data_IF_033908432831
#
_entry.id   IF_033908432831
#
_cell.length_a   1.000
_cell.length_b   1.000
_cell.length_c   1.000
_cell.angle_alpha   90.00
_cell.angle_beta   90.00
_cell.angle_gamma   90.00
#
_symmetry.space_group_name_H-M   'P 1'
#
loop_
_entity.id
_entity.type
_entity.pdbx_description
1 polymer ?
#
# COMPACT_ATOMS: atom_id res chain seq x y z
N UNK A 1 -1.48 11.46 -11.13
CA UNK A 1 -0.85 10.01 -11.83
C UNK A 1 -1.53 8.86 -10.87
N UNK A 2 -2.35 7.65 -12.16
CA UNK A 2 -3.00 6.43 -10.97
C UNK A 2 -2.56 5.50 -12.14
N UNK A 3 -3.14 4.26 -11.58
CA UNK A 3 -2.59 2.80 -12.41
C UNK A 3 -3.40 2.17 -12.53
N UNK A 4 -4.17 1.25 -14.09
CA UNK A 4 -4.63 0.53 -14.50
C UNK A 4 -5.73 -0.69 -13.34
N UNK A 5 -5.53 -0.10 -12.18
CA UNK A 5 -6.08 -1.66 -10.98
C UNK A 5 -6.85 -0.88 -10.18
N UNK A 6 -7.84 -1.57 -9.76
CA UNK A 6 -9.21 -0.96 -8.74
C UNK A 6 -8.80 -1.24 -7.10
N UNK A 7 -8.84 -0.22 -6.47
CA UNK A 7 -9.03 -0.37 -5.03
C UNK A 7 -10.04 0.43 -4.20
N UNK A 8 -9.66 0.19 -2.60
CA UNK A 8 -11.05 0.92 -2.24
C UNK A 8 -10.66 2.65 -2.14
N UNK A 9 -9.59 3.00 -2.20
CA UNK A 9 -9.17 4.19 -2.40
C UNK A 9 -9.66 5.38 -3.22
N UNK A 10 -10.27 4.35 -3.86
CA UNK A 10 -11.03 5.32 -5.23
C UNK A 10 -12.51 5.65 -4.47
N UNK A 11 -12.81 5.35 -3.29
CA UNK A 11 -13.90 5.07 -2.84
C UNK A 11 -13.94 6.08 -1.34
N UNK A 12 -13.10 5.81 -1.19
CA UNK A 12 -12.32 6.98 0.07
C UNK A 12 -12.47 7.92 -0.27
N UNK A 13 -11.42 8.77 -1.27
CA UNK A 13 -11.38 9.55 -2.00
C UNK A 13 -12.69 10.37 -2.49
N UNK A 14 -13.71 9.54 -2.97
CA UNK A 14 -15.09 10.24 -3.20
C UNK A 14 -16.24 10.47 -1.81
N UNK A 15 -15.36 10.13 -0.80
CA UNK A 15 -16.37 10.78 0.48
C UNK A 15 -15.37 11.34 1.24
N UNK A 16 -14.26 12.62 0.36
CA UNK A 16 -13.74 13.58 0.93
C UNK A 16 -12.73 13.39 1.44
N UNK A 17 -12.07 12.39 2.07
CA UNK A 17 -10.87 11.80 2.67
C UNK A 17 -9.58 11.26 1.64
N UNK A 18 -8.94 12.38 2.40
CA UNK A 18 -7.48 12.33 1.36
C UNK A 18 -7.09 10.73 1.90
N UNK A 19 -6.94 10.24 0.52
CA UNK A 19 -6.74 8.43 0.65
C UNK A 19 -5.53 8.31 -0.36
N UNK A 20 -4.76 7.49 -0.23
CA UNK A 20 -3.61 6.88 -1.16
C UNK A 20 -3.34 5.40 -1.03
N UNK A 21 -2.92 4.31 -1.89
CA UNK A 21 -2.72 3.11 -2.33
C UNK A 21 -1.31 2.87 -1.98
N UNK A 22 -0.74 2.55 -1.14
CA UNK A 22 0.37 2.26 -0.78
C UNK A 22 1.03 1.22 -0.17
N UNK A 23 1.68 0.05 -0.73
CA UNK A 23 1.98 -1.06 -0.09
C UNK A 23 2.99 -1.73 -1.37
N UNK A 24 3.92 -2.84 -0.34
CA UNK A 24 5.43 -3.45 -1.21
C UNK A 24 4.41 -4.25 -2.51
N UNK A 25 5.32 -4.91 -3.16
CA UNK A 25 5.09 -5.71 -4.29
C UNK A 25 5.17 -5.14 -5.67
N UNK A 26 4.58 -5.95 -6.44
CA UNK A 26 4.22 -5.46 -7.78
C UNK A 26 3.03 -6.40 -8.90
N UNK A 27 2.20 -5.54 -9.11
CA UNK A 27 1.03 -5.66 -9.55
C UNK A 27 0.60 -6.64 -10.46
N UNK A 28 1.91 -6.99 -11.36
CA UNK A 28 2.13 -7.81 -12.52
C UNK A 28 2.22 -9.36 -11.85
N UNK A 29 2.67 -9.59 -10.37
CA UNK A 29 2.79 -10.80 -9.89
C UNK A 29 1.43 -10.94 -9.26
N UNK A 30 0.69 -10.14 -8.85
CA UNK A 30 -0.63 -10.25 -7.86
C UNK A 30 -1.90 -11.11 -9.26
N UNK A 31 -2.16 -12.36 -8.61
CA UNK A 31 -3.11 -13.28 -8.80
C UNK A 31 -2.71 -13.97 -10.19
N UNK A 32 -0.93 -14.24 -10.28
CA UNK A 32 -0.68 -15.23 -10.82
C UNK A 32 -1.27 -16.48 -10.03
N UNK A 33 -0.33 -17.29 -10.85
CA UNK A 33 0.00 -19.18 -10.13
C UNK A 33 0.67 -19.01 -8.74
N UNK A 34 1.96 -18.36 -8.67
CA UNK A 34 2.82 -18.71 -7.94
C UNK A 34 2.80 -17.14 -7.29
N UNK A 35 1.92 -17.14 -7.22
CA UNK A 35 2.03 -15.20 -6.93
C UNK A 35 3.03 -15.10 -5.33
N UNK A 36 4.26 -14.18 -5.64
CA UNK A 36 5.03 -13.58 -4.42
C UNK A 36 5.48 -12.63 -4.34
N UNK A 37 5.99 -12.45 -3.11
CA UNK A 37 6.68 -11.11 -3.08
C UNK A 37 8.47 -11.03 -2.14
N UNK A 38 9.09 -10.08 -2.46
CA UNK A 38 10.53 -10.23 -2.14
C UNK A 38 10.34 -9.92 -0.79
N UNK A 39 11.28 -10.80 -0.10
CA UNK A 39 11.29 -10.65 1.40
C UNK A 39 11.50 -9.82 1.64
N UNK A 40 12.79 -8.78 0.96
CA UNK A 40 13.13 -7.37 1.47
C UNK A 40 12.15 -6.36 1.15
N UNK A 41 11.21 -6.39 0.39
CA UNK A 41 10.07 -5.78 0.35
C UNK A 41 9.31 -5.68 1.48
N UNK A 42 8.73 -6.98 1.64
CA UNK A 42 7.94 -7.11 3.12
C UNK A 42 8.98 -6.63 3.95
N UNK A 43 10.04 -7.00 4.20
CA UNK A 43 10.46 -6.19 5.75
C UNK A 43 10.79 -4.64 5.66
N UNK A 44 10.82 -3.88 4.47
CA UNK A 44 10.83 -2.74 4.56
C UNK A 44 9.55 -2.27 4.91
N UNK A 45 8.53 -2.20 3.84
CA UNK A 45 6.97 -2.22 4.29
C UNK A 45 6.65 -2.49 5.67
N UNK A 46 7.29 -3.21 6.19
CA UNK A 46 6.74 -3.40 8.08
C UNK A 46 7.88 -2.54 8.60
N UNK A 47 9.06 -2.09 8.04
CA UNK A 47 9.55 -1.04 8.40
C UNK A 47 8.57 0.53 8.59
N UNK A 48 8.56 0.18 7.27
CA UNK A 48 7.45 2.20 7.09
C UNK A 48 6.40 2.25 8.02
N UNK A 49 5.78 0.90 7.89
CA UNK A 49 4.46 0.88 8.82
C UNK A 49 4.24 0.83 10.56
N UNK A 50 5.53 0.51 10.76
CA UNK A 50 6.09 0.06 12.24
C UNK A 50 6.52 2.33 12.74
N UNK A 51 7.31 2.95 11.68
CA UNK A 51 7.80 4.29 12.23
C UNK A 51 6.39 4.73 11.94
N UNK A 52 5.63 5.14 10.99
CA UNK A 52 3.88 5.46 10.49
C UNK A 52 3.32 5.78 11.41
N UNK A 53 3.14 4.56 12.08
CA UNK A 53 2.32 4.25 13.68
C UNK A 53 2.94 4.84 15.03
N UNK A 54 4.52 4.18 14.85
CA UNK A 54 4.85 5.32 16.02
C UNK A 54 5.30 6.01 16.45
N UNK A 55 5.26 6.95 15.31
CA UNK A 55 5.41 7.98 15.14
C UNK A 55 4.55 9.14 14.77
N UNK A 56 3.67 8.73 15.07
CA UNK A 56 2.35 10.03 14.52
C UNK A 56 2.10 10.34 15.72
N UNK A 57 2.53 11.58 15.73
CA UNK A 57 2.45 12.59 17.18
C UNK A 57 1.45 13.51 16.46
N UNK A 58 0.64 13.27 17.52
CA UNK A 58 -0.92 13.61 17.84
C UNK A 58 -0.14 15.47 17.62
N UNK A 59 -0.09 15.90 15.98
CA UNK A 59 -0.36 17.48 15.78
C UNK A 59 -1.99 18.29 15.65
#
# INVERSE_FOLDING_TARGET
>A
VGVPYGTHASRIAKANVPAVVFGPGNIAQAHTKDEWIAIDQLRQAADVYFHFCATAETT
#
